data_IF_958707517671
#
_entry.id   IF_958707517671
#
_cell.length_a   1.000
_cell.length_b   1.000
_cell.length_c   1.000
_cell.angle_alpha   90.00
_cell.angle_beta   90.00
_cell.angle_gamma   90.00
#
_symmetry.space_group_name_H-M   'P 1'
#
loop_
_entity.id
_entity.type
_entity.pdbx_description
1 polymer ?
#
# COMPACT_ATOMS: atom_id res chain seq x y z
N UNK A 1 -24.09 16.45 1.77
CA UNK A 1 -23.29 17.10 0.74
C UNK A 1 -21.68 16.64 1.07
N UNK A 2 -21.62 16.14 0.31
CA UNK A 2 -19.81 15.73 0.05
C UNK A 2 -19.04 17.16 -0.70
N UNK A 3 -17.98 17.02 0.93
CA UNK A 3 -17.36 18.70 0.77
C UNK A 3 -16.42 18.30 -0.51
N UNK A 4 -15.89 19.20 -1.37
CA UNK A 4 -14.93 19.42 -2.37
C UNK A 4 -13.45 19.29 -1.79
N UNK A 5 -13.20 17.88 -2.35
CA UNK A 5 -11.74 17.73 -1.96
C UNK A 5 -10.72 19.03 -2.70
N UNK A 6 -9.96 19.58 -1.84
CA UNK A 6 -9.04 20.27 -2.04
C UNK A 6 -7.67 19.72 -1.96
N UNK A 7 -7.39 19.69 -2.83
CA UNK A 7 -5.74 19.76 -3.59
C UNK A 7 -4.50 20.80 -2.91
N UNK A 8 -3.85 20.63 -2.22
CA UNK A 8 -3.29 21.26 -1.48
C UNK A 8 -1.58 21.51 -2.03
N UNK A 9 -1.02 22.66 -2.34
CA UNK A 9 0.22 22.80 -3.00
C UNK A 9 0.93 21.86 -2.23
N UNK A 10 2.11 21.29 -3.11
CA UNK A 10 3.16 20.80 -2.20
C UNK A 10 4.11 21.21 -1.79
N UNK A 11 4.42 22.44 -1.70
CA UNK A 11 5.36 23.13 -0.83
C UNK A 11 4.69 23.68 0.56
N UNK A 12 2.85 23.12 0.70
CA UNK A 12 2.41 23.40 2.23
C UNK A 12 2.33 22.07 2.53
N UNK A 13 2.59 20.62 2.24
CA UNK A 13 2.79 19.74 2.38
C UNK A 13 4.28 19.12 3.09
N UNK A 14 5.54 20.08 2.38
CA UNK A 14 6.57 19.15 3.15
C UNK A 14 6.49 19.79 4.73
N UNK A 15 5.89 20.80 4.92
CA UNK A 15 6.22 20.99 6.66
C UNK A 15 5.28 20.36 7.54
N UNK A 16 4.57 19.28 7.15
CA UNK A 16 3.79 18.79 7.43
C UNK A 16 3.83 17.35 7.96
N UNK A 17 3.64 16.96 9.37
CA UNK A 17 4.21 15.20 9.52
C UNK A 17 2.92 14.06 9.07
N UNK A 18 3.62 13.16 9.26
CA UNK A 18 2.73 12.13 8.38
C UNK A 18 2.63 11.85 10.09
N UNK A 19 0.69 11.48 9.96
CA UNK A 19 -0.08 10.69 10.91
C UNK A 19 0.05 9.23 10.91
N UNK A 20 0.49 8.81 12.32
CA UNK A 20 1.03 6.95 12.02
C UNK A 20 -0.22 6.53 13.71
N UNK A 21 -1.35 5.50 13.09
CA UNK A 21 -2.38 4.87 13.44
C UNK A 21 -1.46 3.90 14.35
N UNK A 22 -1.18 4.61 16.14
CA UNK A 22 -0.57 4.29 17.18
C UNK A 22 -0.83 2.71 17.38
N UNK A 23 -2.21 2.44 17.27
CA UNK A 23 -2.27 0.75 17.80
C UNK A 23 -3.09 0.30 16.27
N UNK A 24 -2.51 0.45 15.54
CA UNK A 24 -2.64 -0.69 14.03
C UNK A 24 -1.52 -1.89 14.34
N UNK A 25 -2.11 -3.19 14.12
CA UNK A 25 -0.88 -4.07 13.84
C UNK A 25 -0.98 -4.82 14.76
N UNK A 26 -0.38 -6.14 14.82
CA UNK A 26 0.04 -6.66 16.29
C UNK A 26 0.95 -6.64 16.64
N UNK A 27 2.13 -5.94 16.79
CA UNK A 27 3.10 -5.60 17.56
C UNK A 27 2.86 -4.34 17.74
N UNK A 28 1.24 -3.65 17.87
CA UNK A 28 0.75 -2.03 18.40
C UNK A 28 1.00 -2.49 19.98
N UNK A 29 1.45 -0.95 20.55
CA UNK A 29 1.93 -0.07 19.75
C UNK A 29 3.39 0.24 19.75
N UNK A 30 3.98 -0.79 20.58
CA UNK A 30 5.55 -0.77 20.75
C UNK A 30 6.28 -0.91 19.03
N UNK A 31 5.84 -1.61 17.81
CA UNK A 31 6.22 -1.61 16.53
C UNK A 31 6.04 -0.16 15.97
N UNK A 32 4.93 0.16 16.74
CA UNK A 32 4.75 1.46 15.47
C UNK A 32 5.20 2.70 16.55
N UNK A 33 5.56 2.76 17.38
CA UNK A 33 6.30 3.82 18.18
C UNK A 33 7.82 3.86 17.45
N UNK A 34 8.53 2.30 17.43
CA UNK A 34 9.66 2.38 17.34
C UNK A 34 10.33 2.98 16.16
N UNK A 35 8.99 2.37 14.92
CA UNK A 35 9.08 2.93 13.76
C UNK A 35 9.19 4.50 13.35
N UNK A 36 7.59 4.75 14.27
CA UNK A 36 8.08 6.61 14.04
C UNK A 36 8.84 7.32 14.47
N UNK A 37 9.82 6.37 15.74
CA UNK A 37 10.84 7.38 15.79
C UNK A 37 12.04 7.54 14.99
N UNK A 38 12.06 5.82 14.58
CA UNK A 38 13.40 5.73 13.87
C UNK A 38 13.33 6.89 12.42
N UNK A 39 11.81 7.01 12.00
CA UNK A 39 11.72 8.06 10.66
C UNK A 39 11.37 9.75 11.14
N UNK A 40 11.89 9.77 12.29
CA UNK A 40 11.69 11.27 12.99
C UNK A 40 13.30 11.36 13.04
N UNK A 41 13.68 10.06 13.65
CA UNK A 41 15.32 10.42 13.58
C UNK A 41 16.05 10.77 12.21
N UNK A 42 15.39 10.27 11.16
CA UNK A 42 16.09 10.82 9.47
C UNK A 42 15.66 11.84 9.37
N UNK A 43 14.67 12.74 9.99
CA UNK A 43 14.19 13.83 9.61
C UNK A 43 12.88 13.75 8.85
N UNK A 44 12.24 12.74 9.09
CA UNK A 44 10.61 12.71 8.87
C UNK A 44 9.95 13.38 9.99
N UNK A 45 8.83 14.25 9.78
CA UNK A 45 8.11 15.18 10.67
C UNK A 45 6.60 13.82 10.78
N UNK A 46 7.11 13.59 12.64
CA UNK A 46 5.86 11.96 12.51
C UNK A 46 4.85 12.97 13.95
N UNK A 47 3.85 12.52 13.59
CA UNK A 47 2.42 12.88 15.03
C UNK A 47 1.89 11.47 15.15
N UNK A 48 2.08 10.32 16.54
CA UNK A 48 1.69 9.30 16.46
C UNK A 48 -0.07 9.50 17.02
N UNK A 49 -1.10 8.98 16.46
CA UNK A 49 -2.35 8.56 17.08
C UNK A 49 -2.95 7.68 17.66
N UNK A 50 -3.20 8.20 18.87
CA UNK A 50 -3.88 7.00 19.73
C UNK A 50 -4.24 6.97 21.01
N UNK A 51 -5.00 6.23 22.12
CA UNK A 51 -5.14 6.57 23.31
C UNK A 51 -4.30 6.90 24.07
N UNK A 52 -3.94 8.11 25.02
CA UNK A 52 -2.35 7.92 26.13
C UNK A 52 -1.85 6.71 26.79
N UNK A 53 -3.61 6.43 27.10
CA UNK A 53 -2.77 5.38 28.36
C UNK A 53 -2.81 4.02 27.71
N UNK A 54 -2.89 3.49 26.30
CA UNK A 54 -2.67 2.81 25.80
C UNK A 54 -1.68 2.89 24.99
N UNK A 55 -1.14 4.23 24.21
CA UNK A 55 0.14 4.44 23.57
C UNK A 55 1.61 4.01 24.28
N UNK A 56 1.40 4.08 25.63
CA UNK A 56 2.29 4.71 26.61
C UNK A 56 3.73 5.67 26.42
N UNK A 57 4.45 5.31 26.21
CA UNK A 57 6.14 6.10 26.42
C UNK A 57 5.86 6.13 24.71
N UNK A 58 5.98 7.40 24.26
CA UNK A 58 5.80 8.06 22.90
C UNK A 58 7.18 8.31 22.17
N UNK A 59 8.25 8.20 23.19
CA UNK A 59 9.64 8.20 22.85
C UNK A 59 10.31 9.59 22.23
N UNK A 60 9.14 10.76 22.70
CA UNK A 60 9.05 12.07 22.55
C UNK A 60 8.56 12.57 21.35
N UNK A 61 7.91 11.62 20.69
CA UNK A 61 7.01 12.00 19.57
C UNK A 61 5.54 12.75 20.11
N UNK A 62 4.95 13.64 19.17
CA UNK A 62 3.81 13.95 19.19
C UNK A 62 2.48 13.47 19.16
N UNK A 63 1.41 13.27 20.11
CA UNK A 63 0.84 12.56 20.29
C UNK A 63 -0.82 13.19 20.32
N UNK A 64 -1.18 12.69 19.22
CA UNK A 64 -2.96 13.17 18.93
C UNK A 64 -3.66 12.28 19.80
N UNK A 65 -4.49 13.20 20.94
CA UNK A 65 -4.81 11.65 21.59
C UNK A 65 -6.36 11.43 20.98
N UNK A 66 -6.54 10.06 21.67
CA UNK A 66 -8.37 9.36 21.24
C UNK A 66 -8.43 8.65 22.28
N UNK A 67 -9.84 7.91 22.08
CA UNK A 67 -10.44 7.63 23.46
C UNK A 67 -10.73 6.05 22.87
N UNK A 68 -10.89 5.50 21.60
CA UNK A 68 -11.26 4.50 20.76
C UNK A 68 -10.28 3.75 20.30
N UNK A 69 -9.98 2.31 19.92
CA UNK A 69 -9.47 1.70 19.11
C UNK A 69 -10.43 0.92 17.74
N UNK A 70 -9.86 0.83 16.86
CA UNK A 70 -10.51 -0.48 16.47
C UNK A 70 -9.31 -1.87 16.38
N UNK A 71 -10.06 -2.64 16.39
CA UNK A 71 -9.43 -3.66 16.55
C UNK A 71 -9.24 -4.42 15.57
N UNK A 72 -7.98 -5.71 14.71
CA UNK A 72 -7.99 -6.19 14.28
C UNK A 72 -9.28 -7.27 13.62
N UNK A 73 -10.19 -7.43 14.95
CA UNK A 73 -11.14 -8.79 14.63
C UNK A 73 -12.54 -7.53 14.09
N UNK A 74 -12.42 -5.92 14.62
CA UNK A 74 -13.98 -5.54 14.19
C UNK A 74 -14.46 -5.72 12.83
N UNK A 75 -15.52 -5.31 12.80
CA UNK A 75 -16.41 -5.26 11.72
C UNK A 75 -15.79 -3.87 11.06
N UNK A 76 -15.23 -3.84 10.09
CA UNK A 76 -14.63 -2.59 9.51
C UNK A 76 -15.84 -1.79 9.17
N UNK A 77 -16.87 -2.08 8.78
CA UNK A 77 -18.04 -1.39 8.07
C UNK A 77 -18.66 -0.05 9.35
N UNK A 78 -19.20 -1.23 10.01
CA UNK A 78 -19.32 -0.77 11.49
C UNK A 78 -18.69 -0.01 12.39
N UNK A 79 -17.50 -0.33 12.46
CA UNK A 79 -16.80 0.06 13.88
C UNK A 79 -16.06 1.54 12.72
N UNK A 80 -15.97 2.04 12.16
CA UNK A 80 -15.48 3.09 11.45
C UNK A 80 -16.55 4.17 11.04
N UNK A 81 -18.01 3.03 11.60
CA UNK A 81 -19.49 4.58 11.87
C UNK A 81 -19.26 4.59 13.75
N UNK A 82 -19.05 4.10 14.32
CA UNK A 82 -19.54 3.23 15.87
C UNK A 82 -18.26 4.01 16.43
N UNK A 83 -17.57 4.00 16.56
CA UNK A 83 -15.77 4.19 17.05
C UNK A 83 -14.94 5.68 16.27
N UNK A 84 -15.86 6.43 16.27
CA UNK A 84 -15.72 8.08 15.25
C UNK A 84 -14.56 8.95 16.34
N UNK A 85 -13.87 8.48 17.76
CA UNK A 85 -12.77 8.93 18.22
C UNK A 85 -11.69 7.94 18.10
N UNK A 86 -11.52 6.78 17.24
CA UNK A 86 -10.69 6.21 17.05
C UNK A 86 -9.64 6.63 16.28
N UNK A 87 -8.03 6.21 16.63
CA UNK A 87 -7.12 6.28 16.17
C UNK A 87 -6.46 6.63 14.55
N UNK A 88 -7.65 5.14 13.84
CA UNK A 88 -7.69 5.49 12.30
C UNK A 88 -8.85 6.56 11.92
N UNK A 89 -9.32 6.48 12.37
CA UNK A 89 -10.24 7.80 12.35
C UNK A 89 -10.14 9.47 11.93
N UNK A 90 -9.57 9.85 13.21
CA UNK A 90 -8.19 10.93 14.18
C UNK A 90 -7.49 10.83 12.58
N UNK A 91 -6.28 9.64 12.70
CA UNK A 91 -5.41 9.88 11.56
C UNK A 91 -6.01 10.61 10.37
N UNK A 92 -7.42 9.94 9.81
CA UNK A 92 -7.74 10.44 8.50
C UNK A 92 -8.18 11.79 8.02
N UNK A 93 -8.54 12.16 9.62
CA UNK A 93 -9.13 13.59 9.70
C UNK A 93 -8.34 14.50 10.00
N UNK A 94 -6.58 13.87 10.53
CA UNK A 94 -5.60 15.07 10.45
C UNK A 94 -5.12 15.19 9.05
N UNK A 95 -5.08 14.28 8.38
CA UNK A 95 -5.30 14.67 6.44
C UNK A 95 -5.84 15.26 5.72
N UNK A 96 -7.50 15.24 5.82
CA UNK A 96 -8.36 15.69 5.48
C UNK A 96 -8.00 17.17 5.88
N UNK A 97 -7.83 17.53 7.49
CA UNK A 97 -7.95 18.77 8.21
C UNK A 97 -6.61 20.04 7.46
N UNK A 98 -5.52 19.25 6.96
CA UNK A 98 -4.42 19.27 6.59
C UNK A 98 -3.60 19.80 7.39
N UNK A 99 -3.58 18.67 8.50
CA UNK A 99 -3.17 18.70 9.98
C UNK A 99 -1.81 17.89 9.25
N UNK A 100 -2.00 16.90 8.97
CA UNK A 100 -0.76 15.38 7.81
C UNK A 100 -0.73 15.67 7.09
N UNK A 101 0.62 15.63 5.91
CA UNK A 101 0.78 15.50 4.59
C UNK A 101 0.45 13.98 4.22
N UNK A 102 0.23 12.89 4.89
CA UNK A 102 0.05 11.87 4.59
C UNK A 102 -0.81 10.92 6.42
N UNK A 103 -1.18 9.36 5.77
CA UNK A 103 -1.52 8.88 7.12
C UNK A 103 -1.02 7.40 6.77
N UNK A 104 -0.32 6.77 8.07
CA UNK A 104 -0.07 4.98 7.87
C UNK A 104 -1.00 4.36 9.01
N UNK A 105 -1.22 3.31 8.93
CA UNK A 105 -2.03 2.20 9.39
C UNK A 105 -1.50 0.64 9.26
N UNK A 106 -0.95 0.03 10.08
CA UNK A 106 -0.67 -1.65 10.31
C UNK A 106 -2.00 -1.82 10.34
N UNK A 107 -3.47 -1.67 10.48
CA UNK A 107 -4.49 -1.98 11.32
C UNK A 107 -5.38 -2.84 10.17
N UNK A 108 -6.74 -2.74 10.87
CA UNK A 108 -7.70 -3.45 9.56
C UNK A 108 -7.93 -2.67 8.68
N UNK A 109 -7.56 -3.69 7.65
CA UNK A 109 -7.34 -2.66 6.09
C UNK A 109 -8.47 -2.31 5.67
N UNK A 110 -9.64 -3.34 5.89
CA UNK A 110 -11.28 -2.61 5.57
C UNK A 110 -11.65 -1.35 6.49
N UNK A 111 -11.25 -1.55 7.53
CA UNK A 111 -11.23 -0.24 8.57
C UNK A 111 -10.32 1.02 8.13
N UNK A 112 -8.98 0.85 7.62
CA UNK A 112 -8.02 1.96 7.12
C UNK A 112 -9.22 2.54 5.77
N UNK A 113 -9.64 1.51 5.07
CA UNK A 113 -9.80 2.18 3.42
C UNK A 113 -11.31 2.50 3.73
N UNK A 114 -12.04 2.23 4.81
CA UNK A 114 -13.35 3.15 5.65
C UNK A 114 -12.80 4.26 6.11
N UNK A 115 -12.39 4.26 7.15
CA UNK A 115 -12.12 5.80 7.76
C UNK A 115 -11.21 6.51 6.76
N UNK A 116 -10.13 5.96 5.61
CA UNK A 116 -9.72 6.83 4.92
C UNK A 116 -10.96 7.63 3.76
N UNK A 117 -11.68 6.72 2.92
CA UNK A 117 -12.79 7.04 2.58
C UNK A 117 -13.98 7.96 2.78
N UNK A 118 -14.16 7.68 3.95
CA UNK A 118 -15.40 8.68 4.69
C UNK A 118 -15.02 10.11 4.78
N UNK A 119 -13.42 10.14 5.50
CA UNK A 119 -12.79 11.41 5.92
C UNK A 119 -11.68 11.72 4.73
N UNK A 120 -11.20 11.57 4.30
CA UNK A 120 -10.64 12.11 3.12
C UNK A 120 -11.51 12.68 1.88
N UNK A 121 -12.18 11.38 1.75
CA UNK A 121 -13.16 11.28 0.18
C UNK A 121 -12.35 10.54 -0.87
N UNK A 122 -13.28 10.75 -2.27
CA UNK A 122 -12.74 10.22 -3.19
C UNK A 122 -12.49 11.18 -3.89
N UNK A 123 -11.20 11.40 -4.50
CA UNK A 123 -11.03 12.42 -5.80
C UNK A 123 -12.36 12.58 -6.58
N UNK A 124 -12.41 13.51 -7.28
CA UNK A 124 -13.34 13.55 -8.62
C UNK A 124 -13.42 12.47 -9.66
N UNK A 125 -14.05 12.18 -10.36
CA UNK A 125 -14.47 11.39 -11.03
C UNK A 125 -14.40 9.67 -10.87
N UNK A 126 -13.46 9.22 -10.11
CA UNK A 126 -12.63 8.16 -9.18
C UNK A 126 -14.23 7.40 -8.81
N UNK A 127 -14.51 6.30 -9.61
CA UNK A 127 -15.56 5.23 -8.96
C UNK A 127 -16.01 4.62 -7.89
N UNK A 128 -14.36 3.85 -7.40
CA UNK A 128 -13.83 3.50 -6.34
C UNK A 128 -12.41 3.52 -6.11
N UNK A 129 -11.93 3.88 -4.90
CA UNK A 129 -10.60 3.79 -4.63
C UNK A 129 -9.92 2.71 -4.72
N UNK A 130 -8.47 2.13 -5.08
CA UNK A 130 -8.21 0.82 -5.06
C UNK A 130 -6.55 0.55 -4.24
N UNK A 131 -6.78 -0.76 -3.52
CA UNK A 131 -4.92 -0.74 -2.90
C UNK A 131 -3.85 -1.20 -4.50
N UNK A 132 -3.08 -0.26 -4.61
CA UNK A 132 -1.83 -0.28 -4.85
C UNK A 132 -0.85 -0.89 -4.50
N UNK A 133 -0.49 -2.44 -4.50
CA UNK A 133 0.57 -3.27 -4.01
C UNK A 133 1.99 -2.83 -4.85
N UNK A 134 3.01 -2.49 -4.41
CA UNK A 134 4.02 -2.82 -4.92
C UNK A 134 4.47 -4.58 -4.72
N UNK A 135 4.97 -4.93 -5.61
CA UNK A 135 5.55 -6.09 -6.07
C UNK A 135 6.76 -6.29 -6.07
N UNK A 136 7.78 -7.24 -5.13
CA UNK A 136 8.98 -7.05 -5.27
C UNK A 136 9.69 -7.35 -7.00
N UNK A 137 10.58 -7.02 -7.56
CA UNK A 137 11.22 -7.55 -8.74
C UNK A 137 12.69 -7.73 -8.39
N UNK A 138 13.08 -8.76 -8.18
CA UNK A 138 14.82 -8.37 -8.39
C UNK A 138 15.66 -7.43 -9.25
N UNK A 139 16.31 -6.93 -8.94
CA UNK A 139 17.35 -5.88 -9.39
C UNK A 139 16.56 -5.00 -10.09
N UNK A 140 15.27 -4.74 -9.97
CA UNK A 140 14.25 -3.84 -11.28
C UNK A 140 13.37 -3.19 -10.54
N UNK A 141 12.46 -2.14 -10.76
CA UNK A 141 11.25 -1.76 -10.45
C UNK A 141 10.37 -2.32 -9.61
N UNK A 142 9.91 -2.02 -8.71
CA UNK A 142 8.54 -2.97 -8.17
C UNK A 142 7.48 -3.00 -9.35
N UNK A 143 6.99 -3.82 -9.76
CA UNK A 143 5.45 -3.89 -9.90
C UNK A 143 4.62 -3.82 -9.38
N UNK A 144 3.40 -2.95 -10.07
CA UNK A 144 2.20 -1.98 -8.95
C UNK A 144 0.82 -3.42 -9.04
N UNK A 145 0.77 -4.05 -8.10
CA UNK A 145 -0.87 -4.56 -8.14
C UNK A 145 -1.61 -3.96 -8.11
N UNK A 146 -3.00 -3.52 -9.11
CA UNK A 146 -3.91 -3.04 -8.72
C UNK A 146 -4.99 -4.10 -9.00
N UNK A 147 -6.14 -4.07 -8.50
CA UNK A 147 -6.68 -3.88 -6.79
C UNK A 147 -5.90 -4.96 -6.45
N UNK A 148 -5.14 -5.05 -5.34
CA UNK A 148 -4.69 -5.72 -4.42
C UNK A 148 -5.58 -5.94 -3.03
N UNK A 149 -6.93 -5.40 -3.10
CA UNK A 149 -7.96 -6.57 -2.06
C UNK A 149 -8.72 -5.07 -1.52
N UNK A 150 -9.38 -3.55 -2.41
CA UNK A 150 -10.03 -3.22 -1.96
C UNK A 150 -11.87 -3.33 -2.60
N UNK A 151 -11.42 -4.03 -3.64
CA UNK A 151 -12.61 -4.14 -4.23
C UNK A 151 -13.15 -5.76 -4.91
N UNK A 152 -14.02 -6.67 -4.17
CA UNK A 152 -14.55 -8.17 -4.41
C UNK A 152 -14.84 -8.24 -5.87
N UNK A 153 -15.99 -7.32 -6.51
CA UNK A 153 -16.66 -7.05 -7.33
C UNK A 153 -16.33 -5.50 -7.97
N UNK A 154 -15.66 -6.06 -9.02
CA UNK A 154 -15.57 -4.79 -10.16
C UNK A 154 -16.12 -4.89 -11.28
N UNK A 155 -16.22 -3.57 -11.62
CA UNK A 155 -16.63 -3.43 -13.24
C UNK A 155 -15.79 -2.77 -14.02
N UNK A 156 -15.60 -3.69 -15.80
CA UNK A 156 -15.05 -3.22 -16.64
C UNK A 156 -14.07 -1.65 -16.32
N UNK A 157 -15.01 -0.39 -16.23
CA UNK A 157 -14.49 1.02 -16.43
C UNK A 157 -13.88 1.57 -14.68
N UNK A 158 -13.76 0.20 -13.74
CA UNK A 158 -13.44 0.52 -12.80
C UNK A 158 -12.42 -0.35 -13.01
N UNK A 159 -12.13 -1.16 -13.94
CA UNK A 159 -10.53 -2.12 -13.45
C UNK A 159 -9.60 -0.76 -14.75
N UNK A 160 -10.07 0.05 -15.37
CA UNK A 160 -9.76 1.01 -16.50
C UNK A 160 -9.25 1.73 -15.82
N UNK A 161 -9.92 2.33 -14.23
CA UNK A 161 -9.32 3.61 -13.62
C UNK A 161 -8.17 3.04 -12.88
N UNK A 162 -8.32 2.23 -12.19
CA UNK A 162 -7.37 1.12 -11.67
C UNK A 162 -5.99 1.23 -12.17
N UNK A 163 -5.89 0.78 -13.79
CA UNK A 163 -5.29 1.18 -14.58
C UNK A 163 -4.24 2.27 -14.44
N UNK A 164 -5.21 3.52 -14.77
CA UNK A 164 -4.73 5.08 -14.62
C UNK A 164 -4.28 5.07 -13.62
N UNK A 165 -4.83 5.15 -12.58
CA UNK A 165 -4.54 5.40 -11.25
C UNK A 165 -3.11 4.92 -10.32
N UNK A 166 -2.98 3.53 -11.42
CA UNK A 166 -1.52 3.11 -10.71
C UNK A 166 0.12 2.96 -11.45
N UNK A 167 -1.06 3.16 -12.75
CA UNK A 167 0.33 4.16 -14.33
C UNK A 167 0.28 5.02 -13.41
N UNK A 168 -0.60 6.50 -12.86
CA UNK A 168 0.12 8.14 -12.08
C UNK A 168 1.02 7.17 -10.75
N UNK A 169 0.71 6.66 -10.44
CA UNK A 169 1.28 6.13 -9.14
C UNK A 169 2.54 5.45 -9.57
N UNK A 170 2.52 4.76 -10.49
CA UNK A 170 4.16 3.98 -10.40
C UNK A 170 4.95 4.92 -11.20
N UNK A 171 4.44 5.89 -11.45
CA UNK A 171 5.64 7.32 -12.25
C UNK A 171 6.22 8.04 -11.19
N UNK A 172 4.87 8.28 -10.30
CA UNK A 172 5.43 9.22 -9.07
C UNK A 172 5.80 9.04 -8.08
N UNK A 173 6.26 7.42 -7.92
CA UNK A 173 6.99 6.49 -7.22
C UNK A 173 8.30 6.25 -7.22
N UNK A 174 8.20 6.08 -9.22
CA UNK A 174 9.54 5.17 -9.28
C UNK A 174 9.86 5.73 -10.34
N UNK A 175 9.61 6.70 -10.83
CA UNK A 175 9.79 7.64 -12.13
C UNK A 175 9.88 6.98 -13.68
N UNK A 176 8.85 5.95 -14.00
CA UNK A 176 8.44 5.67 -15.10
C UNK A 176 7.70 6.77 -15.59
N UNK A 177 7.81 7.12 -16.54
CA UNK A 177 7.10 7.87 -17.51
C UNK A 177 6.14 7.21 -18.18
N UNK A 178 6.25 5.96 -19.01
CA UNK A 178 5.05 5.22 -19.39
C UNK A 178 4.84 4.32 -19.06
N UNK A 179 4.29 3.70 -18.06
CA UNK A 179 4.64 2.66 -17.25
C UNK A 179 3.61 1.58 -18.20
N UNK A 180 4.05 0.21 -18.48
CA UNK A 180 3.76 -0.71 -19.30
C UNK A 180 2.80 -1.33 -18.06
N UNK A 181 1.51 -1.45 -19.16
CA UNK A 181 -0.24 -2.04 -17.88
C UNK A 181 -0.05 -3.32 -18.67
N UNK A 182 -0.29 -4.58 -17.93
CA UNK A 182 -1.10 -5.80 -18.00
C UNK A 182 -2.42 -5.77 -17.23
N UNK A 183 -3.36 -6.97 -17.75
CA UNK A 183 -4.34 -7.26 -17.71
C UNK A 183 -4.44 -8.61 -17.01
N UNK A 184 -4.59 -8.54 -15.48
CA UNK A 184 -4.14 -10.52 -14.94
C UNK A 184 -5.19 -11.05 -15.50
N UNK A 185 -5.27 -12.44 -16.09
CA UNK A 185 -5.87 -13.42 -16.83
C UNK A 185 -5.17 -14.70 -16.64
N UNK A 186 -6.30 -15.95 -17.02
CA UNK A 186 -5.86 -17.14 -17.37
C UNK A 186 -5.15 -17.32 -18.53
N UNK A 187 -4.58 -16.69 -19.47
CA UNK A 187 -3.83 -16.72 -20.84
C UNK A 187 -3.56 -15.37 -21.20
N UNK A 188 -2.21 -15.00 -22.03
CA UNK A 188 -2.16 -14.18 -22.95
C UNK A 188 -2.88 -13.58 -24.07
N UNK A 189 -3.54 -14.68 -24.90
CA UNK A 189 -4.60 -14.07 -25.57
C UNK A 189 -5.87 -13.15 -25.27
N UNK A 190 -6.23 -12.28 -25.81
CA UNK A 190 -7.23 -10.80 -25.86
C UNK A 190 -8.60 -11.52 -25.57
N UNK A 191 -8.99 -13.26 -25.55
CA UNK A 191 -10.25 -13.96 -25.53
C UNK A 191 -10.22 -14.45 -24.56
N UNK A 192 -8.47 -15.06 -23.41
CA UNK A 192 -9.06 -15.39 -22.30
C UNK A 192 -9.61 -14.38 -21.41
N UNK A 193 -10.04 -15.65 -20.18
CA UNK A 193 -10.31 -14.71 -19.03
C UNK A 193 -11.62 -14.62 -18.52
N UNK A 194 -12.31 -13.94 -17.82
CA UNK A 194 -13.98 -13.67 -17.37
C UNK A 194 -14.39 -12.76 -18.38
N UNK A 195 -15.70 -12.45 -18.02
CA UNK A 195 -16.39 -11.19 -19.11
C UNK A 195 -15.87 -10.23 -18.87
N UNK A 196 -15.71 -10.16 -17.13
CA UNK A 196 -14.54 -8.70 -16.68
C UNK A 196 -13.61 -8.40 -16.99
N UNK A 197 -12.47 -9.79 -17.43
CA UNK A 197 -11.41 -9.54 -18.46
C UNK A 197 -11.33 -9.03 -19.37
N UNK A 198 -12.25 -9.72 -20.27
CA UNK A 198 -12.38 -9.85 -21.64
C UNK A 198 -13.07 -8.16 -22.02
N UNK A 199 -14.06 -7.66 -21.54
CA UNK A 199 -14.49 -6.26 -21.64
C UNK A 199 -13.40 -5.73 -21.53
N UNK A 200 -12.24 -5.41 -20.16
CA UNK A 200 -11.67 -4.13 -19.83
C UNK A 200 -10.71 -4.64 -20.80
N UNK A 201 -10.21 -5.32 -21.22
CA UNK A 201 -9.18 -5.45 -22.19
C UNK A 201 -9.45 -4.73 -23.55
N UNK A 202 -10.60 -4.94 -23.95
CA UNK A 202 -11.30 -3.85 -25.05
C UNK A 202 -11.28 -2.65 -24.60
N UNK A 203 -11.34 -2.26 -23.97
CA UNK A 203 -11.85 -0.91 -23.39
C UNK A 203 -10.27 -0.36 -23.12
N UNK A 204 -9.32 -1.13 -22.17
CA UNK A 204 -8.21 -0.55 -22.53
C UNK A 204 -7.30 -0.54 -23.56
N UNK A 205 -7.57 -1.16 -24.63
CA UNK A 205 -7.03 -1.23 -26.19
C UNK A 205 -7.55 0.74 -26.33
N UNK A 206 -8.55 0.86 -25.77
CA UNK A 206 -8.87 2.64 -26.28
C UNK A 206 -8.44 3.95 -25.48
N UNK A 207 -8.00 3.32 -24.33
CA UNK A 207 -7.42 4.26 -23.53
C UNK A 207 -6.33 5.60 -24.04
N UNK A 208 -5.52 4.87 -24.79
CA UNK A 208 -3.76 5.38 -25.49
C UNK A 208 -3.16 5.64 -23.35
N UNK A 209 -3.62 4.39 -22.82
CA UNK A 209 -2.42 3.97 -22.08
C UNK A 209 -1.46 3.13 -22.56
N UNK A 210 0.27 2.89 -21.93
CA UNK A 210 0.48 1.89 -22.62
C UNK A 210 0.07 0.63 -22.12
N UNK A 211 -0.40 0.38 -22.81
CA UNK A 211 -1.64 -0.95 -22.50
C UNK A 211 -0.68 -2.47 -23.21
N UNK A 212 0.03 -3.44 -22.75
CA UNK A 212 0.62 -4.75 -23.11
C UNK A 212 -0.20 -5.89 -23.45
N UNK A 213 -1.17 -5.77 -22.65
CA UNK A 213 -2.08 -6.74 -23.01
C UNK A 213 -2.50 -8.21 -21.66
N UNK A 214 -2.47 -9.32 -21.99
CA UNK A 214 -2.85 -9.94 -20.78
C UNK A 214 -1.53 -10.39 -20.05
N UNK A 215 -1.65 -10.61 -19.05
CA UNK A 215 -0.69 -11.24 -18.22
C UNK A 215 -1.24 -12.71 -17.28
N UNK A 216 -0.22 -13.46 -17.17
CA UNK A 216 -0.79 -14.18 -16.22
C UNK A 216 -0.25 -14.48 -14.83
N UNK A 217 -0.67 -15.55 -13.75
CA UNK A 217 -0.49 -15.12 -12.16
C UNK A 217 1.20 -15.30 -12.04
N UNK A 218 1.51 -16.31 -13.15
CA UNK A 218 3.39 -16.33 -13.02
C UNK A 218 4.00 -15.10 -13.08
N UNK A 219 3.63 -14.05 -14.10
CA UNK A 219 4.27 -13.08 -14.20
C UNK A 219 4.27 -11.94 -13.11
N UNK A 220 3.93 -12.15 -12.22
CA UNK A 220 3.85 -11.41 -10.85
C UNK A 220 5.31 -11.17 -10.22
N UNK A 221 6.23 -11.85 -10.21
CA UNK A 221 7.59 -11.94 -10.03
C UNK A 221 8.77 -11.76 -10.95
N UNK A 222 8.17 -12.13 -12.24
CA UNK A 222 9.04 -11.90 -13.05
C UNK A 222 8.52 -10.69 -14.67
N UNK A 223 7.55 -9.99 -14.19
CA UNK A 223 6.72 -9.31 -14.76
C UNK A 223 7.97 -8.96 -15.80
N UNK A 224 6.54 -8.80 -17.44
CA UNK A 224 6.75 -7.81 -18.72
C UNK A 224 6.38 -6.64 -18.61
N UNK A 225 5.43 -6.13 -17.29
CA UNK A 225 4.88 -4.36 -17.27
C UNK A 225 5.27 -4.70 -15.99
N UNK A 226 5.16 -3.08 -16.03
CA UNK A 226 5.01 -2.27 -14.26
C UNK A 226 4.21 -2.25 -14.03
N UNK A 227 3.42 -1.99 -14.27
CA UNK A 227 1.47 -2.16 -13.47
C UNK A 227 0.79 -3.66 -14.00
N UNK A 228 0.30 -4.37 -13.15
CA UNK A 228 -0.49 -5.41 -13.18
C UNK A 228 -2.10 -4.75 -12.21
N UNK A 229 -3.16 -4.93 -14.00
CA UNK A 229 -4.51 -4.78 -12.59
C UNK A 229 -5.12 -6.05 -12.69
N UNK A 230 -6.04 -5.97 -12.01
CA UNK A 230 -6.87 -7.00 -11.73
C UNK A 230 -8.43 -6.27 -10.88
N UNK A 231 -9.41 -7.37 -10.58
CA UNK A 231 -9.96 -7.30 -9.42
C UNK A 231 -9.29 -7.56 -8.49
N UNK A 232 -10.19 -6.52 -6.76
CA UNK A 232 -9.73 -7.17 -5.66
C UNK A 232 -9.73 -8.32 -5.34
N UNK A 233 -10.53 -9.24 -5.28
CA UNK A 233 -10.42 -10.33 -5.08
C UNK A 233 -9.42 -11.20 -5.42
N UNK A 234 -8.98 -10.92 -6.88
CA UNK A 234 -8.25 -11.78 -7.65
C UNK A 234 -6.89 -11.22 -7.18
N UNK A 235 -7.01 -9.83 -6.95
CA UNK A 235 -5.73 -9.37 -6.59
C UNK A 235 -4.98 -9.84 -5.15
N UNK A 236 -5.90 -9.93 -4.35
CA UNK A 236 -5.66 -10.18 -2.92
C UNK A 236 -5.02 -11.23 -2.47
N UNK A 237 -5.97 -12.75 -3.67
CA UNK A 237 -5.50 -13.73 -3.89
C UNK A 237 -4.20 -14.08 -3.94
N UNK A 238 -4.28 -13.43 -5.34
CA UNK A 238 -2.65 -13.45 -6.22
C UNK A 238 -1.50 -13.32 -4.88
N UNK A 239 -1.46 -11.92 -4.71
CA UNK A 239 -0.97 -11.24 -3.39
C UNK A 239 -0.22 -12.53 -1.85
N UNK A 240 -1.47 -12.66 -1.05
CA UNK A 240 -1.28 -14.03 -0.20
C UNK A 240 -0.63 -14.83 -0.84
N UNK A 241 -1.22 -15.52 -1.78
CA UNK A 241 -0.44 -16.87 -2.14
C UNK A 241 1.34 -16.77 -2.78
N UNK A 242 1.36 -15.73 -3.19
CA UNK A 242 2.89 -14.94 -3.58
C UNK A 242 3.83 -15.14 -2.39
N UNK A 243 3.07 -14.14 -1.50
CA UNK A 243 3.84 -14.28 -0.10
C UNK A 243 3.66 -15.48 0.77
N UNK A 244 2.91 -15.88 0.88
CA UNK A 244 2.98 -17.17 1.50
C UNK A 244 4.01 -18.32 0.64
N UNK A 245 3.63 -18.34 -0.67
CA UNK A 245 4.84 -19.22 -1.23
C UNK A 245 6.19 -18.67 -1.31
N UNK A 246 6.39 -17.66 -0.73
CA UNK A 246 8.46 -17.13 -0.96
C UNK A 246 8.38 -17.26 0.66
N UNK A 247 7.51 -16.91 1.77
CA UNK A 247 7.99 -17.02 3.20
C UNK A 247 8.01 -19.47 3.25
N UNK A 248 7.19 -19.81 2.44
CA UNK A 248 7.78 -20.99 2.86
C UNK A 248 8.99 -21.53 2.04
N UNK A 249 9.12 -21.24 0.96
CA UNK A 249 10.18 -21.22 0.33
C UNK A 249 11.59 -20.99 1.30
N UNK A 250 11.55 -19.87 1.60
CA UNK A 250 12.71 -19.38 2.70
C UNK A 250 12.64 -20.13 3.86
N UNK A 251 11.72 -20.40 4.51
CA UNK A 251 11.55 -21.01 5.67
C UNK A 251 12.48 -22.21 5.26
N UNK A 252 12.32 -23.01 4.51
CA UNK A 252 12.43 -24.47 4.05
C UNK A 252 14.07 -24.14 3.69
N UNK A 253 14.47 -23.54 2.65
CA UNK A 253 15.90 -22.87 2.37
C UNK A 253 16.62 -22.70 4.35
N UNK A 254 16.21 -21.76 5.12
CA UNK A 254 16.65 -21.79 6.20
C UNK A 254 16.82 -22.99 7.36
N UNK A 255 15.58 -23.92 7.33
CA UNK A 255 16.10 -25.05 8.12
C UNK A 255 17.13 -26.14 7.45
N UNK A 256 17.06 -26.34 5.97
CA UNK A 256 17.96 -27.24 5.39
C UNK A 256 19.50 -26.59 5.84
N UNK A 257 19.65 -25.37 5.72
CA UNK A 257 20.95 -24.45 6.15
C UNK A 257 21.58 -24.60 7.48
N UNK A 258 20.26 -25.20 8.08
CA UNK A 258 20.25 -24.79 9.72
C UNK A 258 20.49 -26.26 10.42
N UNK A 259 20.67 -27.56 9.07
CA UNK A 259 20.23 -29.04 9.39
C UNK A 259 21.70 -29.39 10.83
N UNK A 260 23.20 -29.24 10.03
CA UNK A 260 23.97 -29.48 10.84
C UNK A 260 25.59 -28.48 10.54
N UNK A 261 26.09 -28.78 10.93
CA UNK A 261 27.56 -27.50 10.85
C UNK A 261 28.41 -27.49 9.31
N UNK A 262 28.12 -28.10 8.91
CA UNK A 262 28.28 -28.70 7.33
C UNK A 262 27.27 -28.03 6.06
N UNK A 263 26.13 -27.94 6.69
CA UNK A 263 25.26 -27.39 5.75
C UNK A 263 25.44 -25.71 6.49
N UNK A 264 25.56 -25.21 7.66
CA UNK A 264 25.60 -24.04 8.06
C UNK A 264 26.91 -23.16 7.09
N UNK A 265 28.02 -24.15 7.21
CA UNK A 265 29.13 -23.33 6.93
C UNK A 265 29.01 -23.45 5.19
N UNK A 266 28.56 -24.00 4.52
CA UNK A 266 28.14 -23.33 3.18
C UNK A 266 26.86 -22.32 2.62
N UNK A 267 26.04 -22.28 3.88
CA UNK A 267 25.07 -21.50 3.74
C UNK A 267 25.85 -20.00 4.02
N UNK A 268 26.92 -19.98 5.39
CA UNK A 268 27.58 -18.68 5.51
C UNK A 268 28.23 -17.97 3.92
N UNK A 269 28.71 -19.19 3.14
CA UNK A 269 29.31 -18.94 1.63
C UNK A 269 28.07 -18.50 0.86
N UNK A 270 27.52 -18.80 0.86
CA UNK A 270 25.81 -18.60 -0.01
C UNK A 270 25.81 -17.09 0.18
N UNK A 271 25.40 -16.96 1.88
CA UNK A 271 24.47 -16.33 2.50
C UNK A 271 24.84 -14.16 1.46
N UNK A 272 25.96 -14.08 1.48
CA UNK A 272 26.48 -12.43 0.77
C UNK A 272 25.60 -12.57 -0.56
N UNK A 273 26.01 -13.85 -1.35
CA UNK A 273 25.92 -13.83 -2.37
C UNK A 273 23.68 -13.76 -2.84
N UNK A 274 23.10 -14.53 -1.45
CA UNK A 274 21.99 -14.32 -1.53
C UNK A 274 21.40 -13.63 -0.77
N UNK A 275 21.47 -12.39 -0.17
CA UNK A 275 21.69 -10.97 0.73
C UNK A 275 20.95 -10.06 -0.14
N UNK A 276 21.46 -9.66 -1.46
CA UNK A 276 20.60 -8.48 -2.05
C UNK A 276 19.12 -9.18 -2.57
N UNK A 277 18.86 -10.27 -2.87
CA UNK A 277 17.77 -10.91 -3.47
C UNK A 277 17.02 -10.59 -2.83
N UNK A 278 17.02 -11.62 -1.37
CA UNK A 278 16.20 -11.85 -0.03
C UNK A 278 15.54 -9.92 0.28
N UNK A 279 17.01 -9.42 0.31
CA UNK A 279 16.93 -8.01 0.69
C UNK A 279 15.54 -7.28 -0.45
N UNK A 280 15.53 -7.35 -1.39
CA UNK A 280 14.82 -7.13 -2.92
C UNK A 280 13.61 -7.86 -2.94
N UNK A 281 13.63 -9.41 -2.25
CA UNK A 281 12.02 -9.63 -1.64
C UNK A 281 10.98 -9.38 -0.68
N UNK A 282 11.71 -8.80 0.64
CA UNK A 282 11.67 -8.19 1.89
C UNK A 282 10.38 -7.34 1.78
N UNK A 283 9.45 -7.83 2.18
CA UNK A 283 8.04 -7.15 2.26
C UNK A 283 8.35 -5.47 3.35
N UNK A 284 8.89 -5.65 4.76
CA UNK A 284 9.25 -4.52 5.41
C UNK A 284 9.86 -3.78 4.38
N UNK A 285 11.09 -4.08 3.32
CA UNK A 285 11.64 -2.90 2.36
C UNK A 285 10.62 -1.95 1.35
N UNK A 286 9.59 -2.55 1.61
CA UNK A 286 8.39 -1.50 0.33
C UNK A 286 7.83 -1.47 0.88
N UNK A 287 7.80 -0.43 1.90
CA UNK A 287 7.02 0.55 2.70
C UNK A 287 5.35 0.62 2.85
N UNK A 288 4.63 -1.05 2.27
CA UNK A 288 3.33 -0.74 2.68
C UNK A 288 2.73 -0.21 1.19
N UNK A 289 1.45 -0.59 1.33
CA UNK A 289 0.74 -0.07 -0.12
C UNK A 289 0.01 0.95 -0.13
N UNK A 290 -0.32 1.81 -1.04
CA UNK A 290 -1.41 2.54 -1.40
C UNK A 290 -2.53 2.88 -1.53
N UNK A 291 -3.67 3.03 -0.99
CA UNK A 291 -4.81 3.47 -1.61
C UNK A 291 -5.34 4.58 -2.20
N UNK A 292 -5.14 4.25 -3.70
CA UNK A 292 -5.24 5.07 -4.97
C UNK A 292 -6.64 5.84 -4.78
N UNK A 293 -7.05 7.21 -5.62
CA UNK A 293 -8.17 7.84 -5.76
C UNK A 293 -9.15 8.28 -4.46
N UNK A 294 -7.96 8.77 -3.35
CA UNK A 294 -8.53 9.54 -2.38
C UNK A 294 -8.17 10.88 -2.42
N UNK A 295 -8.62 11.68 -1.51
CA UNK A 295 -7.99 13.25 -1.42
C UNK A 295 -6.67 13.32 -0.73
N UNK A 296 -6.21 12.60 0.02
CA UNK A 296 -5.04 12.60 0.53
C UNK A 296 -4.38 10.62 0.39
N UNK A 297 -2.89 11.00 0.46
CA UNK A 297 -2.18 9.81 1.01
C UNK A 297 -2.68 9.17 1.88
N UNK A 298 -2.81 7.94 1.82
CA UNK A 298 -3.01 6.85 2.74
C UNK A 298 -2.42 5.46 2.68
N UNK A 299 -1.43 5.34 3.64
CA UNK A 299 -0.63 4.06 3.16
C UNK A 299 -0.90 3.04 4.41
N UNK A 300 -0.85 1.97 3.93
CA UNK A 300 -1.63 0.51 4.87
C UNK A 300 -0.58 -0.59 4.61
N UNK A 301 0.30 -0.85 5.79
CA UNK A 301 1.13 -1.61 5.97
C UNK A 301 0.37 -3.21 6.31
N UNK A 302 1.70 -4.28 6.62
CA UNK A 302 0.99 -5.47 6.59
C UNK A 302 0.56 -5.31 8.48
N UNK A 303 -0.27 -6.11 9.09
CA UNK A 303 -0.64 -6.67 10.61
C UNK A 303 0.62 -7.08 10.85
N UNK A 304 1.77 -8.01 10.61
CA UNK A 304 2.37 -8.15 10.94
C UNK A 304 3.94 -7.26 10.82
N UNK A 305 3.77 -6.06 10.27
CA UNK A 305 4.89 -5.30 10.65
C UNK A 305 5.97 -4.98 11.11
N UNK A 306 7.04 -5.24 11.31
CA UNK A 306 8.23 -4.52 12.14
C UNK A 306 8.16 -3.08 12.04
N UNK A 307 9.48 -2.49 13.37
CA UNK A 307 9.47 -1.24 13.13
C UNK A 307 10.15 -0.89 11.98
N UNK A 308 11.40 -1.38 11.36
CA UNK A 308 11.47 -1.38 10.14
C UNK A 308 10.29 -0.79 8.89
N UNK A 309 9.07 -1.93 8.63
CA UNK A 309 8.42 -1.95 7.90
C UNK A 309 7.52 -0.47 7.96
N UNK A 310 7.54 -0.17 9.30
CA UNK A 310 6.49 1.20 9.61
C UNK A 310 7.43 2.69 9.24
N UNK A 311 8.56 2.80 9.63
CA UNK A 311 9.75 3.40 8.84
C UNK A 311 9.79 3.64 7.57
N UNK A 312 9.81 2.56 6.51
CA UNK A 312 10.00 2.79 5.68
C UNK A 312 8.48 3.28 4.93
N UNK A 313 7.36 2.58 5.44
CA UNK A 313 5.67 2.80 5.31
C UNK A 313 5.71 4.98 5.43
N UNK A 314 6.26 5.53 6.26
CA UNK A 314 6.15 6.74 6.90
C UNK A 314 7.28 7.31 5.57
N UNK A 315 8.36 6.82 5.49
CA UNK A 315 9.02 7.50 4.26
C UNK A 315 8.10 7.76 3.15
N UNK A 316 7.72 6.54 2.24
CA UNK A 316 6.94 6.00 1.35
C UNK A 316 5.61 7.38 1.11
N UNK A 317 4.74 7.13 2.42
CA UNK A 317 4.02 8.27 2.75
C UNK A 317 4.34 9.81 2.47
N UNK A 318 5.43 10.18 3.07
CA UNK A 318 6.24 11.74 3.33
C UNK A 318 6.29 11.59 1.57
N UNK A 319 7.21 10.69 1.19
CA UNK A 319 7.56 10.98 -0.20
C UNK A 319 6.77 11.02 -1.77
N UNK A 320 5.31 10.45 -1.26
CA UNK A 320 4.10 10.08 -1.96
C UNK A 320 3.42 11.52 -2.16
N UNK A 321 3.28 12.05 -0.94
CA UNK A 321 2.57 13.69 -0.70
C UNK A 321 3.13 14.54 -1.09
N UNK A 322 4.43 14.98 -0.55
CA UNK A 322 5.48 15.99 -1.44
C UNK A 322 5.55 15.67 -3.02
N UNK A 323 5.83 14.47 -3.27
CA UNK A 323 5.84 14.06 -5.08
C UNK A 323 4.48 14.44 -5.33
N UNK A 324 3.52 14.59 -4.74
CA UNK A 324 2.22 15.21 -5.60
C UNK A 324 0.91 14.20 -6.17
N UNK A 325 1.68 12.62 -5.50
CA UNK A 325 1.14 11.79 -6.10
C UNK A 325 -0.66 12.02 -6.28
N UNK A 326 -1.12 12.06 -5.00
CA UNK A 326 -2.96 12.56 -5.33
C UNK A 326 -2.91 13.22 -6.60
N UNK A 327 -2.46 14.76 -6.80
CA UNK A 327 -2.31 15.08 -7.54
C UNK A 327 -2.55 14.63 -9.18
N UNK A 328 -1.24 14.08 -9.23
CA UNK A 328 -1.17 13.10 -10.40
C UNK A 328 -2.62 12.03 -10.96
N UNK A 329 -2.79 11.62 -9.58
CA UNK A 329 -3.85 10.56 -9.64
C UNK A 329 -5.24 11.63 -9.84
N UNK A 330 -5.29 12.62 -9.96
CA UNK A 330 -6.30 12.86 -10.16
C UNK A 330 -6.85 13.84 -11.63
N UNK A 331 -5.34 13.67 -12.19
CA UNK A 331 -5.47 14.41 -13.07
C UNK A 331 -5.19 12.85 -14.42
N UNK A 332 -5.00 12.24 -13.96
CA UNK A 332 -5.03 10.61 -14.61
C UNK A 332 -6.42 10.44 -15.13
N UNK A 333 -7.42 10.32 -14.34
CA UNK A 333 -9.03 9.92 -14.51
C UNK A 333 -9.93 10.91 -15.52
N UNK A 334 -9.00 12.16 -15.71
CA UNK A 334 -10.03 13.00 -16.60
C UNK A 334 -9.67 13.04 -17.99
#
# INVERSE_FOLDING_TARGET
MARAVSLRPVGELELLPVAVDAMGGDHAPSAIVAGARAAADAGIAVVLVGPPELVGDTLGLPLVPCTEVISMDDDPAQSVRTKKDSSLVRAAELVRDGQACAMVSAGNTGATMGSALLRMGRLPSVLRPCIGAPIPRPGGTPVVLADAGANAECTPQMLVQFARMAAAYCTARYGVEQPKIGLLSIGEEATKGTPLVKETHELLLETGLNFFGNVEGRDLLNSPVDVIVTDGFTGNVALKTMEGALKFVMGVLGDVIGTDDETKAAGMTLLPHLLPFVGDLDPDAIGGAMLLGLGGVCIISHGSSSAKAITNAISVGRELAIGGSTSRIAASIL
#
